data_IF_031859223399
#
_entry.id   IF_031859223399
#
_cell.length_a   1.000
_cell.length_b   1.000
_cell.length_c   1.000
_cell.angle_alpha   90.00
_cell.angle_beta   90.00
_cell.angle_gamma   90.00
#
_symmetry.space_group_name_H-M   'P 1'
#
loop_
_entity.id
_entity.type
_entity.pdbx_description
1 polymer ?
#
# COMPACT_ATOMS: atom_id res chain seq x y z
N UNK A 1 -2.61 -17.55 -27.20
CA UNK A 1 -2.25 -18.73 -26.76
C UNK A 1 -3.24 -19.39 -25.73
N UNK A 2 -3.96 -19.71 -25.87
CA UNK A 2 -5.19 -20.39 -24.83
C UNK A 2 -4.54 -20.88 -23.51
N UNK A 3 -3.24 -22.26 -23.74
CA UNK A 3 -2.36 -22.90 -22.93
C UNK A 3 -1.56 -21.70 -22.07
N UNK A 4 -1.22 -20.56 -22.24
CA UNK A 4 -0.41 -19.64 -21.90
C UNK A 4 -1.39 -19.05 -21.05
N UNK A 5 -2.43 -18.71 -21.70
CA UNK A 5 -3.54 -18.34 -20.78
C UNK A 5 -4.41 -18.95 -19.51
N UNK A 6 -4.27 -20.46 -19.64
CA UNK A 6 -4.41 -21.47 -18.71
C UNK A 6 -3.55 -21.76 -17.58
N UNK A 7 -2.26 -21.64 -17.65
CA UNK A 7 -1.40 -22.23 -16.91
C UNK A 7 -1.01 -20.26 -16.37
N UNK A 8 -1.28 -19.44 -16.28
CA UNK A 8 -1.47 -18.39 -15.93
C UNK A 8 -2.38 -17.89 -15.09
N UNK A 9 -4.05 -18.57 -15.75
CA UNK A 9 -4.86 -18.36 -14.45
C UNK A 9 -4.70 -19.46 -13.37
N UNK A 10 -3.97 -20.91 -13.73
CA UNK A 10 -3.33 -21.96 -12.67
C UNK A 10 -2.72 -21.18 -11.92
N UNK A 11 -1.79 -20.19 -12.01
CA UNK A 11 -1.00 -19.74 -11.31
C UNK A 11 -1.41 -18.76 -10.58
N UNK A 12 -2.88 -17.90 -11.02
CA UNK A 12 -3.37 -16.96 -10.30
C UNK A 12 -3.88 -17.57 -9.73
N UNK A 13 -4.90 -18.80 -9.52
CA UNK A 13 -5.65 -19.27 -8.86
C UNK A 13 -4.88 -19.92 -7.44
N UNK A 14 -4.10 -20.03 -8.11
CA UNK A 14 -2.79 -21.07 -6.71
C UNK A 14 -2.36 -19.69 -6.08
N UNK A 15 -1.95 -18.58 -6.34
CA UNK A 15 -1.53 -17.04 -5.88
C UNK A 15 -2.56 -16.62 -5.07
N UNK A 16 -4.26 -16.59 -5.68
CA UNK A 16 -5.30 -16.06 -5.19
C UNK A 16 -6.01 -16.80 -4.40
N UNK A 17 -5.84 -18.29 -3.60
CA UNK A 17 -6.30 -18.70 -2.64
C UNK A 17 -5.67 -18.35 -1.46
N UNK A 18 -5.84 -20.03 -0.45
CA UNK A 18 -5.46 -19.65 1.01
C UNK A 18 -4.19 -19.39 1.20
N UNK A 19 -3.47 -19.49 -0.02
CA UNK A 19 -1.77 -18.59 0.27
C UNK A 19 -2.05 -17.32 0.37
N UNK A 20 -2.94 -16.17 -0.14
CA UNK A 20 -3.11 -14.96 -0.66
C UNK A 20 -2.38 -13.71 0.57
N UNK A 21 -2.87 -14.37 1.80
CA UNK A 21 -2.62 -13.41 2.74
C UNK A 21 -1.39 -13.28 3.27
N UNK A 22 -0.79 -14.40 3.63
CA UNK A 22 0.96 -14.39 3.20
C UNK A 22 1.98 -14.41 2.44
N UNK A 23 1.73 -14.11 0.88
CA UNK A 23 2.54 -13.75 0.07
C UNK A 23 2.15 -11.80 -0.10
N UNK A 24 0.92 -11.62 0.32
CA UNK A 24 0.76 -9.60 0.14
C UNK A 24 1.10 -9.50 1.40
N UNK A 25 1.22 -10.27 2.39
CA UNK A 25 1.90 -9.39 3.79
C UNK A 25 3.68 -9.48 3.52
N UNK A 26 4.22 -10.46 2.69
CA UNK A 26 5.51 -10.71 2.80
C UNK A 26 6.26 -9.69 1.93
N UNK A 27 5.44 -9.39 0.37
CA UNK A 27 6.27 -8.30 -0.64
C UNK A 27 4.92 -7.02 -0.21
N UNK A 28 4.60 -6.71 0.64
CA UNK A 28 3.44 -5.45 0.16
C UNK A 28 2.32 -5.53 -0.97
N UNK A 29 1.33 -4.90 -0.82
CA UNK A 29 0.14 -5.11 -1.32
C UNK A 29 0.72 -3.95 -2.78
N UNK A 30 0.91 -2.91 -3.08
CA UNK A 30 1.60 -2.05 -3.94
C UNK A 30 3.02 -3.27 -4.71
N UNK A 31 3.86 -3.47 -4.16
CA UNK A 31 4.65 -4.25 -4.76
C UNK A 31 4.15 -6.05 -5.62
N UNK A 32 3.18 -6.14 -4.95
CA UNK A 32 2.63 -7.58 -5.37
C UNK A 32 2.24 -7.13 -6.80
N UNK A 33 0.84 -6.12 -6.47
CA UNK A 33 0.30 -5.23 -7.61
C UNK A 33 0.90 -5.39 -8.80
N UNK A 34 1.64 -4.29 -8.62
CA UNK A 34 2.85 -4.32 -9.46
C UNK A 34 3.75 -5.50 -10.49
N UNK A 35 4.33 -6.24 -9.57
CA UNK A 35 4.48 -7.69 -9.84
C UNK A 35 3.35 -8.48 -10.99
N UNK A 36 2.41 -8.61 -10.97
CA UNK A 36 1.28 -9.18 -11.43
C UNK A 36 1.08 -8.32 -12.64
N UNK A 37 1.03 -6.75 -12.94
CA UNK A 37 1.07 -6.23 -13.98
C UNK A 37 2.03 -6.38 -14.47
N UNK A 38 2.83 -6.40 -14.44
CA UNK A 38 4.21 -6.62 -14.97
C UNK A 38 4.26 -8.01 -15.88
N UNK A 39 4.28 -9.18 -15.09
CA UNK A 39 3.70 -10.31 -15.26
C UNK A 39 2.60 -10.59 -16.28
N UNK A 40 1.75 -9.93 -16.14
CA UNK A 40 0.18 -9.84 -17.07
C UNK A 40 0.76 -9.24 -18.44
N UNK A 41 1.15 -8.24 -18.36
CA UNK A 41 1.89 -7.17 -19.82
C UNK A 41 2.91 -8.38 -20.57
N UNK A 42 4.28 -9.04 -19.98
CA UNK A 42 5.07 -9.92 -20.89
C UNK A 42 4.02 -11.20 -21.46
N UNK A 43 3.28 -11.61 -20.55
CA UNK A 43 2.83 -13.03 -21.24
C UNK A 43 2.21 -12.41 -22.29
N UNK A 44 1.22 -11.23 -22.49
CA UNK A 44 0.23 -10.80 -23.54
C UNK A 44 1.33 -10.60 -24.73
N UNK A 45 2.03 -10.14 -24.27
CA UNK A 45 3.48 -9.87 -25.62
C UNK A 45 4.32 -11.44 -26.16
N UNK A 46 3.70 -12.52 -25.33
CA UNK A 46 4.70 -13.42 -25.52
C UNK A 46 6.29 -13.51 -24.69
N UNK A 47 6.48 -13.28 -24.12
CA UNK A 47 7.74 -12.61 -23.42
C UNK A 47 7.47 -13.13 -21.80
N UNK A 48 8.97 -13.56 -21.31
CA UNK A 48 9.16 -13.98 -19.84
C UNK A 48 8.97 -13.11 -19.58
N UNK A 49 8.14 -12.65 -17.99
CA UNK A 49 8.16 -11.52 -17.33
C UNK A 49 9.37 -11.44 -16.68
N UNK A 50 9.97 -10.14 -16.84
CA UNK A 50 11.62 -9.35 -16.18
C UNK A 50 11.02 -8.68 -15.02
N UNK A 51 11.40 -9.33 -13.83
CA UNK A 51 10.90 -8.71 -12.55
C UNK A 51 12.53 -7.94 -11.99
N UNK A 52 13.78 -7.96 -12.65
CA UNK A 52 14.93 -7.16 -12.44
C UNK A 52 14.48 -5.44 -12.94
N UNK A 53 13.57 -5.54 -13.45
CA UNK A 53 13.29 -3.87 -14.36
C UNK A 53 12.94 -2.99 -12.84
N UNK A 54 13.63 -1.52 -12.52
CA UNK A 54 12.98 -1.03 -11.37
C UNK A 54 11.49 -0.92 -11.17
N UNK A 55 10.90 -1.34 -10.09
CA UNK A 55 9.36 -0.91 -10.33
C UNK A 55 8.83 0.14 -9.83
N UNK A 56 8.17 0.80 -10.13
CA UNK A 56 7.50 2.82 -10.41
C UNK A 56 8.05 3.08 -8.84
N UNK A 57 8.44 4.12 -8.79
CA UNK A 57 8.55 5.02 -7.52
C UNK A 57 7.31 5.08 -6.65
N UNK A 58 6.77 4.27 -6.79
CA UNK A 58 5.08 4.36 -5.64
C UNK A 58 5.63 4.13 -4.43
N UNK A 59 5.15 4.67 -3.85
CA UNK A 59 5.17 4.48 -2.32
C UNK A 59 4.76 3.46 -1.27
N UNK A 60 5.92 2.12 -1.04
CA UNK A 60 5.52 1.22 -0.02
C UNK A 60 4.85 1.85 1.39
N UNK A 61 3.48 1.24 1.15
CA UNK A 61 3.08 1.16 2.69
C UNK A 61 2.78 -0.17 3.18
N UNK A 62 3.47 -0.59 4.36
CA UNK A 62 3.24 -1.82 5.10
C UNK A 62 2.80 -1.55 6.36
N UNK A 63 1.70 -1.76 6.58
CA UNK A 63 1.51 -1.58 8.11
C UNK A 63 0.67 -2.92 9.08
N UNK A 64 1.45 -4.32 8.02
CA UNK A 64 1.75 -5.47 8.96
C UNK A 64 0.11 -6.15 9.69
N UNK A 65 -0.40 -5.38 8.72
CA UNK A 65 -2.35 -5.75 8.77
C UNK A 65 -2.77 -6.70 7.54
N UNK A 66 -3.65 -7.52 7.69
CA UNK A 66 -4.65 -7.68 6.42
C UNK A 66 -5.20 -6.76 5.63
N UNK A 67 -4.86 -5.89 4.27
CA UNK A 67 -5.85 -5.21 3.80
C UNK A 67 -5.70 -5.82 2.16
N UNK A 68 -7.18 -6.34 2.23
CA UNK A 68 -7.48 -7.31 0.51
C UNK A 68 -8.65 -7.38 1.18
N UNK A 69 -9.61 -7.72 -0.35
CA UNK A 69 -10.81 -8.06 -0.43
C UNK A 69 -11.21 -9.59 -0.51
N UNK A 70 -11.76 -9.76 0.52
CA UNK A 70 -11.99 -11.31 0.93
C UNK A 70 -13.08 -11.66 -0.13
N UNK A 71 -12.56 -13.39 -0.45
CA UNK A 71 -13.81 -13.99 -1.29
C UNK A 71 -15.00 -13.80 -0.75
N UNK A 72 -15.35 -13.87 0.49
CA UNK A 72 -16.61 -14.25 0.96
C UNK A 72 -17.00 -12.73 0.61
N UNK A 73 -16.75 -11.34 0.74
CA UNK A 73 -16.92 -9.99 0.53
C UNK A 73 -17.86 -10.16 -1.35
N UNK A 74 -16.45 -10.44 -2.11
CA UNK A 74 -16.38 -10.70 -3.44
C UNK A 74 -16.13 -11.57 -3.88
N UNK A 75 -16.55 -12.94 -4.20
CA UNK A 75 -16.36 -14.46 -4.57
C UNK A 75 -15.53 -14.02 -5.33
N UNK A 76 -16.03 -13.40 -7.12
CA UNK A 76 -16.04 -13.47 -8.42
C UNK A 76 -14.24 -12.63 -7.93
N UNK A 77 -13.14 -13.77 -8.56
CA UNK A 77 -11.30 -13.17 -8.43
C UNK A 77 -11.34 -12.45 -9.62
N UNK A 78 -12.31 -12.91 -11.30
CA UNK A 78 -11.85 -11.31 -11.83
C UNK A 78 -12.42 -9.93 -11.45
N UNK A 79 -13.34 -9.79 -10.96
CA UNK A 79 -14.10 -8.35 -10.46
C UNK A 79 -12.61 -8.37 -9.09
N UNK A 80 -12.86 -9.03 -8.21
CA UNK A 80 -11.69 -8.57 -7.41
C UNK A 80 -10.18 -7.89 -8.21
N UNK A 81 -10.05 -8.83 -8.72
CA UNK A 81 -8.42 -8.29 -9.54
C UNK A 81 -8.54 -6.94 -10.36
N UNK A 82 -9.92 -6.64 -10.86
CA UNK A 82 -10.32 -5.17 -11.72
C UNK A 82 -10.52 -4.14 -10.63
N UNK A 83 -11.18 -4.58 -9.49
CA UNK A 83 -10.92 -3.67 -8.05
C UNK A 83 -9.72 -3.07 -7.37
N UNK A 84 -8.56 -4.69 -7.77
CA UNK A 84 -7.03 -4.32 -6.96
C UNK A 84 -6.34 -3.40 -8.23
N UNK A 85 -6.69 -3.86 -9.28
CA UNK A 85 -6.18 -2.71 -10.45
C UNK A 85 -6.68 -1.61 -10.38
N UNK A 86 -7.75 -1.23 -10.42
CA UNK A 86 -8.21 -0.03 -10.01
C UNK A 86 -8.03 1.09 -9.19
N UNK A 87 -7.78 0.16 -7.96
CA UNK A 87 -7.58 1.21 -6.65
C UNK A 87 -5.81 1.35 -6.88
N UNK A 88 -5.30 0.19 -7.18
CA UNK A 88 -3.67 0.71 -7.46
C UNK A 88 -3.28 1.66 -8.19
N UNK A 89 -3.95 2.16 -9.62
CA UNK A 89 -3.92 3.11 -10.40
C UNK A 89 -4.57 4.17 -10.02
N UNK A 90 -4.84 4.69 -8.99
CA UNK A 90 -5.97 5.52 -8.58
C UNK A 90 -4.62 6.50 -8.18
N UNK A 91 -4.73 7.76 -8.99
CA UNK A 91 -3.74 8.76 -8.21
C UNK A 91 -4.36 10.20 -7.74
N UNK A 92 -5.71 9.64 -7.12
CA UNK A 92 -6.17 10.68 -6.42
C UNK A 92 -7.46 10.49 -5.27
N UNK A 93 -7.57 10.98 -4.36
CA UNK A 93 -8.21 11.07 -3.70
C UNK A 93 -9.67 10.82 -3.77
N UNK A 94 -10.79 11.62 -4.61
CA UNK A 94 -11.89 11.74 -5.34
C UNK A 94 -11.83 10.21 -5.99
N UNK A 95 -10.94 9.79 -6.44
CA UNK A 95 -10.98 8.38 -7.93
C UNK A 95 -11.30 7.07 -6.95
N UNK A 96 -10.27 7.39 -5.57
CA UNK A 96 -10.40 6.34 -4.31
C UNK A 96 -11.88 6.09 -4.12
N UNK A 97 -12.07 7.33 -3.45
CA UNK A 97 -13.53 6.96 -2.96
C UNK A 97 -14.71 6.76 -4.16
N UNK A 98 -14.68 7.27 -5.07
CA UNK A 98 -15.64 6.75 -6.53
C UNK A 98 -15.58 4.88 -6.53
N UNK A 99 -14.01 4.63 -6.32
CA UNK A 99 -14.16 3.04 -5.99
C UNK A 99 -14.97 2.47 -5.10
N UNK A 100 -14.69 3.10 -3.57
CA UNK A 100 -15.12 2.85 -2.36
C UNK A 100 -16.92 2.80 -2.47
N UNK A 101 -17.17 3.99 -2.90
CA UNK A 101 -19.25 4.26 -2.83
C UNK A 101 -19.23 2.75 -4.31
N UNK A 102 -18.91 2.75 -5.24
CA UNK A 102 -18.91 1.42 -6.04
C UNK A 102 -19.28 0.23 -5.80
N UNK A 103 -18.41 0.26 -4.74
CA UNK A 103 -17.71 -1.22 -4.07
C UNK A 103 -19.28 -1.08 -2.81
N UNK A 104 -19.55 -0.28 -2.04
CA UNK A 104 -20.72 -0.24 -1.79
C UNK A 104 -21.62 -0.68 -2.05
N UNK A 105 -22.18 -0.06 -3.19
CA UNK A 105 -23.15 0.36 -3.99
C UNK A 105 -23.59 -1.64 -4.65
N UNK A 106 -22.45 -1.83 -4.86
CA UNK A 106 -22.55 -3.05 -5.48
C UNK A 106 -22.45 -4.52 -4.51
N UNK A 107 -21.98 -4.67 -3.74
CA UNK A 107 -21.12 -5.25 -2.86
C UNK A 107 -21.91 -5.50 -1.09
N UNK A 108 -22.06 -4.21 -1.02
CA UNK A 108 -22.67 -3.34 0.58
C UNK A 108 -21.53 -3.35 1.33
N UNK A 109 -22.03 -3.24 2.83
CA UNK A 109 -20.71 -2.76 3.66
C UNK A 109 -19.69 -3.48 4.03
N UNK A 110 -18.22 -2.61 3.64
CA UNK A 110 -17.33 -3.43 3.34
C UNK A 110 -16.81 -4.02 4.67
N UNK A 111 -16.07 -5.21 4.78
CA UNK A 111 -15.61 -5.29 5.57
C UNK A 111 -14.08 -5.01 6.57
N UNK A 112 -13.83 -5.21 7.51
CA UNK A 112 -12.17 -4.36 7.97
C UNK A 112 -11.37 -4.84 7.12
N UNK A 113 -11.13 -5.72 6.78
CA UNK A 113 -9.63 -5.63 5.62
C UNK A 113 -10.20 -4.72 4.36
N UNK A 114 -11.13 -4.70 3.65
CA UNK A 114 -11.59 -4.01 2.60
C UNK A 114 -11.19 -2.35 3.01
N UNK A 115 -11.35 -1.74 3.94
CA UNK A 115 -11.50 -0.22 4.62
C UNK A 115 -10.07 -0.56 4.92
N UNK A 116 -9.13 -1.21 5.54
CA UNK A 116 -7.73 -0.95 5.76
C UNK A 116 -6.94 -1.05 4.22
N UNK A 117 -7.77 -1.54 3.53
CA UNK A 117 -6.64 -1.75 2.12
C UNK A 117 -6.91 -0.26 1.03
N UNK A 118 -8.31 0.27 1.46
CA UNK A 118 -8.87 1.98 1.00
C UNK A 118 -7.35 2.81 1.87
N UNK A 119 -7.62 2.68 3.41
CA UNK A 119 -7.18 3.32 3.87
C UNK A 119 -4.77 3.40 3.80
N UNK A 120 -4.59 2.13 3.47
CA UNK A 120 -3.26 2.07 2.96
C UNK A 120 -2.76 3.05 1.59
N UNK A 121 -4.10 2.36 0.84
CA UNK A 121 -4.06 3.26 -0.65
C UNK A 121 -3.75 4.59 -0.77
N UNK A 122 -4.53 5.47 0.34
CA UNK A 122 -4.99 6.55 0.97
C UNK A 122 -3.60 7.25 1.28
N UNK A 123 -3.30 6.62 2.70
CA UNK A 123 -1.82 6.75 2.91
C UNK A 123 -0.74 7.02 1.62
N UNK A 124 -0.42 5.82 0.90
CA UNK A 124 0.08 6.11 -0.27
C UNK A 124 0.28 7.00 -1.39
N UNK A 125 -1.29 7.77 -1.36
CA UNK A 125 -1.30 9.13 -2.02
C UNK A 125 -0.73 10.49 -1.49
N UNK A 126 -0.32 10.23 -0.02
CA UNK A 126 -0.20 11.00 0.89
C UNK A 126 1.18 11.11 0.95
N UNK A 127 1.95 9.74 1.33
CA UNK A 127 3.22 9.39 0.96
C UNK A 127 3.84 10.02 0.00
N UNK A 128 3.54 9.74 -1.12
CA UNK A 128 3.73 9.82 -2.31
C UNK A 128 4.05 11.47 -3.06
N UNK A 129 3.35 11.98 -2.24
CA UNK A 129 3.17 13.41 -1.94
C UNK A 129 4.06 14.03 -1.59
N UNK A 130 4.52 13.50 -0.54
CA UNK A 130 5.67 13.53 0.61
C UNK A 130 7.20 13.39 0.32
N UNK A 131 6.82 12.56 -1.02
CA UNK A 131 8.52 12.03 -1.12
C UNK A 131 9.02 11.00 -0.48
N UNK A 132 8.13 10.36 0.52
CA UNK A 132 8.32 9.30 1.04
C UNK A 132 7.88 7.92 -0.19
N UNK A 133 9.51 7.37 0.09
CA UNK A 133 9.45 6.31 -0.63
C UNK A 133 9.06 4.71 0.19
N UNK A 134 8.88 4.66 1.39
CA UNK A 134 8.49 3.41 2.03
C UNK A 134 7.62 3.93 3.99
N UNK A 135 6.73 3.12 4.08
CA UNK A 135 6.46 3.31 5.60
C UNK A 135 6.36 1.65 5.95
N UNK A 136 7.15 1.29 6.92
CA UNK A 136 6.76 0.02 7.06
C UNK A 136 6.48 0.21 8.92
N UNK A 137 5.34 0.12 9.16
CA UNK A 137 5.06 0.14 11.26
C UNK A 137 4.43 -1.00 11.36
N UNK A 138 4.48 -1.53 11.96
CA UNK A 138 4.32 -2.88 13.04
C UNK A 138 3.61 -2.36 13.79
N UNK A 139 3.15 -3.18 15.01
CA UNK A 139 2.58 -3.03 16.76
C UNK A 139 3.64 -2.56 17.43
N UNK A 140 4.79 -2.76 17.07
CA UNK A 140 6.49 -2.45 17.81
C UNK A 140 6.95 -0.83 17.37
N UNK A 141 5.93 -0.61 16.10
CA UNK A 141 6.69 0.72 15.81
C UNK A 141 7.58 0.40 14.33
N UNK A 142 8.62 1.22 13.52
CA UNK A 142 8.98 0.73 12.38
C UNK A 142 9.72 1.71 12.08
N UNK A 143 9.48 1.76 10.64
CA UNK A 143 10.58 2.97 10.10
C UNK A 143 9.79 4.04 8.77
N UNK A 144 10.28 4.91 8.33
CA UNK A 144 9.52 5.73 7.70
C UNK A 144 10.68 6.23 6.33
N UNK A 145 10.73 5.85 5.30
CA UNK A 145 11.98 6.07 4.10
C UNK A 145 11.68 7.22 3.12
N UNK A 146 12.58 8.61 3.41
CA UNK A 146 12.03 9.59 2.47
C UNK A 146 13.27 9.59 1.27
N UNK A 147 12.71 9.78 0.30
CA UNK A 147 13.18 10.19 -1.05
C UNK A 147 14.62 11.45 -0.87
N UNK A 148 15.42 11.03 -1.70
CA UNK A 148 16.53 12.67 -1.48
C UNK A 148 16.12 13.40 -1.85
N UNK A 149 14.71 13.48 -2.63
CA UNK A 149 14.36 14.56 -3.08
C UNK A 149 12.68 15.18 -2.41
N UNK A 150 12.76 14.27 -1.47
CA UNK A 150 11.40 14.94 -1.05
C UNK A 150 11.36 16.22 -0.45
N UNK A 151 10.34 17.15 -1.06
CA UNK A 151 9.46 18.25 -0.29
C UNK A 151 9.78 18.20 1.36
N UNK A 152 9.74 17.09 2.14
CA UNK A 152 9.48 17.73 3.66
C UNK A 152 10.77 18.23 4.31
N UNK A 153 10.67 19.53 4.29
CA UNK A 153 12.06 20.11 5.28
C UNK A 153 12.27 19.45 6.16
N UNK A 154 13.94 19.80 6.58
CA UNK A 154 14.55 18.89 7.35
C UNK A 154 14.10 19.49 9.08
N UNK A 155 13.80 20.82 8.30
CA UNK A 155 13.35 21.30 10.00
C UNK A 155 11.62 20.89 10.51
N UNK A 156 10.96 20.48 9.72
CA UNK A 156 9.64 19.65 9.91
C UNK A 156 9.59 18.65 11.00
N UNK A 157 10.47 18.22 10.24
CA UNK A 157 10.81 16.60 11.13
C UNK A 157 11.89 16.59 12.49
N UNK A 158 12.78 17.57 12.32
CA UNK A 158 13.48 18.28 13.55
C UNK A 158 12.47 18.74 14.79
N UNK A 159 11.33 19.42 13.90
CA UNK A 159 10.43 19.98 15.38
C UNK A 159 9.49 19.67 15.87
N UNK A 160 9.03 17.90 15.02
CA UNK A 160 8.57 16.79 14.97
C UNK A 160 9.15 16.29 16.32
N UNK A 161 10.46 15.70 15.96
CA UNK A 161 11.31 15.27 17.21
C UNK A 161 11.45 15.75 18.27
N UNK A 162 11.13 17.20 18.54
CA UNK A 162 11.46 18.03 19.34
C UNK A 162 10.03 17.74 20.48
N UNK A 163 9.28 17.78 19.67
CA UNK A 163 8.24 17.55 20.52
C UNK A 163 7.53 16.40 20.97
N UNK A 164 8.15 15.39 19.95
CA UNK A 164 7.42 14.04 20.53
C UNK A 164 9.15 13.58 20.43
N UNK A 165 9.97 13.01 21.19
CA UNK A 165 11.24 13.32 21.50
C UNK A 165 11.89 11.46 21.98
N UNK A 166 10.44 10.78 22.35
CA UNK A 166 10.43 9.49 22.89
C UNK A 166 9.28 8.41 21.66
N UNK A 167 9.14 9.29 20.88
CA UNK A 167 8.29 8.79 19.38
C UNK A 167 8.96 8.46 18.32
N UNK A 168 9.88 9.54 18.08
CA UNK A 168 10.99 9.36 16.36
C UNK A 168 12.35 9.78 16.88
N UNK A 169 12.78 9.24 16.18
CA UNK A 169 14.41 8.79 15.92
C UNK A 169 14.73 8.94 14.55
N UNK A 170 15.74 9.51 14.28
CA UNK A 170 16.26 9.89 12.68
C UNK A 170 17.63 8.49 12.69
N UNK A 171 17.45 8.24 11.76
CA UNK A 171 18.36 6.75 11.53
C UNK A 171 19.33 6.90 10.20
N UNK A 172 20.62 7.77 10.23
CA UNK A 172 20.94 8.47 9.09
C UNK A 172 20.20 9.11 8.57
N UNK A 173 20.13 10.22 7.24
CA UNK A 173 20.02 11.20 6.68
C UNK A 173 18.40 11.37 6.18
N UNK A 174 17.63 9.79 5.70
CA UNK A 174 16.45 9.81 5.07
C UNK A 174 15.52 8.73 6.22
N UNK A 175 15.85 8.35 6.84
CA UNK A 175 14.93 7.45 7.78
C UNK A 175 14.90 7.53 9.64
N UNK A 176 13.58 7.77 8.94
CA UNK A 176 12.77 8.29 10.65
C UNK A 176 12.48 7.05 11.26
N UNK A 177 12.80 6.34 12.24
CA UNK A 177 12.70 5.38 13.24
C UNK A 177 11.26 6.10 14.29
N UNK A 178 10.63 5.38 14.37
CA UNK A 178 8.94 5.29 15.12
C UNK A 178 9.04 4.20 16.27
N UNK A 179 9.04 4.81 17.04
CA UNK A 179 9.15 3.81 18.82
C UNK A 179 8.10 4.06 19.29
N UNK A 180 6.97 3.92 18.78
CA UNK A 180 5.48 3.89 19.35
C UNK A 180 5.03 2.97 19.69
N UNK A 181 4.15 2.12 20.36
CA UNK A 181 3.53 0.81 20.65
C UNK A 181 2.13 1.12 20.26
N UNK A 182 1.75 0.16 18.79
CA UNK A 182 0.62 0.43 18.16
C UNK A 182 0.07 -0.70 17.48
N UNK A 183 -0.38 -1.47 18.95
CA UNK A 183 -0.87 -2.97 19.04
C UNK A 183 -1.97 -3.29 17.53
N UNK A 184 -3.33 -1.84 18.33
CA UNK A 184 -4.43 -2.35 17.62
C UNK A 184 -4.34 -1.84 16.18
N UNK A 185 -4.91 -2.18 14.89
CA UNK A 185 -4.38 -1.54 13.71
C UNK A 185 -5.62 -0.11 13.07
N UNK A 186 -6.13 0.02 13.81
CA UNK A 186 -7.25 1.25 14.00
C UNK A 186 -6.23 2.35 14.82
N UNK A 187 -5.58 2.33 15.72
CA UNK A 187 -4.72 2.56 16.36
C UNK A 187 -3.63 3.85 15.41
N UNK A 188 -2.84 1.93 14.45
CA UNK A 188 -1.67 2.27 13.59
C UNK A 188 -2.16 2.87 12.47
N UNK A 189 -3.31 2.98 11.93
CA UNK A 189 -3.81 3.92 10.69
C UNK A 189 -3.97 4.72 10.91
N UNK A 190 -4.42 5.54 12.04
CA UNK A 190 -4.53 6.43 12.57
C UNK A 190 -3.29 7.34 12.91
N UNK A 191 -2.05 7.20 13.74
CA UNK A 191 -1.09 7.26 13.66
C UNK A 191 -0.17 8.34 12.47
N UNK A 192 -0.40 6.67 11.94
CA UNK A 192 0.42 6.84 10.07
C UNK A 192 0.04 8.55 9.38
N UNK A 193 -1.92 8.06 9.71
CA UNK A 193 -2.53 9.27 8.95
C UNK A 193 -2.44 10.28 9.38
N UNK A 194 -2.49 10.60 10.51
CA UNK A 194 -2.05 12.13 11.71
C UNK A 194 -0.12 12.29 10.66
N UNK A 195 0.62 11.68 11.24
CA UNK A 195 1.56 11.80 11.16
C UNK A 195 1.79 12.90 9.50
N UNK A 196 1.04 11.63 8.25
CA UNK A 196 1.13 12.20 7.14
C UNK A 196 0.61 13.44 7.03
N UNK A 197 -0.88 13.70 7.43
CA UNK A 197 -1.66 15.26 7.69
C UNK A 197 -0.54 16.10 8.22
N UNK A 198 0.52 15.73 9.19
CA UNK A 198 1.20 16.68 9.81
C UNK A 198 2.20 17.42 8.81
N UNK A 199 2.76 16.56 8.44
CA UNK A 199 4.14 16.42 7.42
C UNK A 199 3.39 17.46 6.08
N UNK A 200 1.99 17.16 5.52
CA UNK A 200 1.54 17.89 4.20
C UNK A 200 0.88 19.25 4.39
N UNK A 201 0.56 19.46 6.08
CA UNK A 201 0.42 20.89 6.36
C UNK A 201 1.71 21.73 6.34
N UNK A 202 2.88 21.26 6.50
CA UNK A 202 3.98 21.85 6.97
C UNK A 202 4.66 22.26 5.52
N UNK A 203 4.17 21.59 4.70
CA UNK A 203 4.34 21.97 2.61
C UNK A 203 3.28 22.99 2.17
N UNK A 204 2.48 23.50 2.93
CA UNK A 204 1.93 24.78 2.75
C UNK A 204 1.81 25.95 3.44
#
# INVERSE_FOLDING_TARGET
DEEAWLEFRRVLFRSLGEQQSGSMQAIGYSLYMEMLEKATKAIQKGKTPNFDAPLSLTAEINLHMPALIPDEYLGDVHQRLLFYKRISNTDSQEKLDNIRMELIDRFGIPPQPVKQLFAVHQMRLKAETLGITKVDISANGGTIEFSPDTPVQAISIIQMMQKHPTFFRMEGGQRLKVMVMLEEYEKRIQFINDLLESLLKELH
#
